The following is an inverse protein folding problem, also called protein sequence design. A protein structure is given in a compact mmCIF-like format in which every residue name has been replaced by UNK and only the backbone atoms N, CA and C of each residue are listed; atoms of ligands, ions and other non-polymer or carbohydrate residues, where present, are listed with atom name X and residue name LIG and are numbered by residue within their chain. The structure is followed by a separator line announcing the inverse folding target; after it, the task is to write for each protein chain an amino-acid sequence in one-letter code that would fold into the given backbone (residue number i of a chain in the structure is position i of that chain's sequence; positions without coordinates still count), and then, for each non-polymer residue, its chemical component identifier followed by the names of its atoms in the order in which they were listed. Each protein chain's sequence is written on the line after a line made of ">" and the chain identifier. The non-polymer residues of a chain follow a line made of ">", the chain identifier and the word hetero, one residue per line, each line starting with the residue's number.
data_IF_606822531369
#
_entry.id   IF_606822531369
#
_cell.length_a   1.000
_cell.length_b   1.000
_cell.length_c   1.000
_cell.angle_alpha   90.00
_cell.angle_beta   90.00
_cell.angle_gamma   90.00
#
_symmetry.space_group_name_H-M   'P 1'
#
loop_
_entity.id
_entity.type
_entity.pdbx_description
1 polymer ?
#
# COMPACT_ATOMS: atom_id res chain seq x y z
N UNK A 1 -19.17 18.13 -21.98
CA UNK A 1 -17.13 18.23 -21.85
C UNK A 1 -16.89 17.20 -21.81
N UNK A 2 -15.97 16.83 -22.79
CA UNK A 2 -15.40 15.31 -22.97
C UNK A 2 -14.33 15.09 -22.15
N UNK A 3 -14.21 13.95 -21.02
CA UNK A 3 -13.27 13.31 -20.45
C UNK A 3 -12.05 13.26 -21.43
N UNK A 4 -11.17 14.00 -20.92
CA UNK A 4 -9.82 13.76 -21.74
C UNK A 4 -9.27 12.04 -21.15
N UNK A 5 -9.25 10.63 -22.46
CA UNK A 5 -9.22 9.84 -22.22
C UNK A 5 -7.48 10.04 -21.94
N UNK A 6 -6.96 9.50 -20.73
CA UNK A 6 -5.79 9.26 -20.94
C UNK A 6 -5.51 7.82 -21.49
N UNK A 7 -4.46 8.18 -22.38
CA UNK A 7 -4.13 7.00 -23.16
C UNK A 7 -3.46 5.94 -22.57
N UNK A 8 -3.88 4.76 -22.12
CA UNK A 8 -3.05 3.22 -22.22
C UNK A 8 -1.65 2.99 -23.04
N UNK A 9 -0.73 3.64 -21.91
CA UNK A 9 0.41 3.34 -22.79
C UNK A 9 1.10 4.27 -23.31
N UNK A 10 1.93 5.45 -22.89
CA UNK A 10 3.08 6.32 -22.95
C UNK A 10 3.59 6.58 -21.66
N UNK A 11 4.72 5.98 -21.16
CA UNK A 11 5.88 6.66 -20.60
C UNK A 11 5.83 8.02 -21.26
N UNK A 12 4.80 8.85 -20.65
CA UNK A 12 5.19 10.17 -20.49
C UNK A 12 6.12 10.41 -19.50
N UNK A 13 6.60 11.63 -19.65
CA UNK A 13 8.02 12.67 -19.02
C UNK A 13 7.69 12.34 -17.13
N UNK A 14 7.83 11.30 -16.59
CA UNK A 14 7.48 10.93 -15.01
C UNK A 14 8.23 12.04 -14.41
N UNK A 15 8.81 13.07 -14.94
CA UNK A 15 9.26 14.29 -13.68
C UNK A 15 8.38 14.50 -12.83
N UNK A 16 9.02 14.59 -11.50
CA UNK A 16 8.48 15.25 -10.25
C UNK A 16 7.50 16.87 -10.95
N UNK A 17 6.90 17.36 -10.18
CA UNK A 17 5.84 18.86 -10.51
C UNK A 17 6.60 19.58 -9.79
N UNK A 18 7.66 20.50 -10.55
CA UNK A 18 8.93 21.49 -10.26
C UNK A 18 7.87 22.56 -9.73
N UNK A 19 8.23 23.35 -8.30
CA UNK A 19 7.89 24.62 -7.67
C UNK A 19 7.26 25.62 -8.54
N UNK A 20 8.20 25.41 -9.62
CA UNK A 20 8.01 26.59 -10.71
C UNK A 20 6.87 26.45 -11.21
N UNK A 21 6.61 25.22 -11.83
CA UNK A 21 5.59 25.05 -12.66
C UNK A 21 4.26 25.35 -11.84
N UNK A 22 4.09 24.65 -10.20
CA UNK A 22 3.32 25.15 -10.10
C UNK A 22 2.78 26.07 -9.56
N UNK A 23 3.87 27.01 -9.61
CA UNK A 23 3.61 28.67 -8.90
C UNK A 23 3.12 29.43 -10.52
N UNK A 24 3.68 29.01 -11.49
CA UNK A 24 3.18 29.30 -12.83
C UNK A 24 1.84 29.01 -13.14
N UNK A 25 1.21 27.93 -12.95
CA UNK A 25 0.05 27.31 -13.53
C UNK A 25 -1.20 27.89 -11.82
N UNK A 26 -0.69 28.12 -10.92
CA UNK A 26 -1.48 28.42 -9.93
C UNK A 26 -1.87 29.42 -10.01
N UNK A 27 -0.86 30.64 -11.04
CA UNK A 27 -0.99 32.03 -11.20
C UNK A 27 -2.09 32.05 -12.26
N UNK A 28 -2.25 31.32 -13.17
CA UNK A 28 -2.79 31.32 -14.40
C UNK A 28 -4.23 30.62 -14.56
N UNK A 29 -4.24 29.71 -12.91
CA UNK A 29 -5.78 28.97 -13.28
C UNK A 29 -6.63 30.02 -12.31
N UNK A 30 -8.13 30.24 -12.90
CA UNK A 30 -8.87 31.10 -12.44
C UNK A 30 -9.51 30.87 -10.83
N UNK A 31 -9.50 29.43 -11.02
CA UNK A 31 -9.99 28.07 -9.77
C UNK A 31 -9.33 29.29 -8.57
N UNK A 32 -7.47 28.96 -8.88
CA UNK A 32 -7.02 29.23 -7.88
C UNK A 32 -6.86 30.56 -7.41
N UNK A 33 -7.22 32.08 -8.50
CA UNK A 33 -7.48 32.80 -8.56
C UNK A 33 -8.50 33.33 -7.25
N UNK A 34 -9.11 32.97 -7.65
CA UNK A 34 -10.85 32.56 -6.62
C UNK A 34 -10.40 32.43 -4.97
N UNK A 35 -9.58 31.27 -4.86
CA UNK A 35 -9.11 30.74 -3.86
C UNK A 35 -8.45 32.25 -2.81
N UNK A 36 -7.28 32.94 -3.33
CA UNK A 36 -6.27 33.90 -3.37
C UNK A 36 -7.15 34.73 -3.16
N UNK A 37 -8.42 35.37 -4.10
CA UNK A 37 -9.31 36.15 -3.58
C UNK A 37 -9.79 36.19 -2.08
N UNK A 38 -10.30 34.57 -1.82
CA UNK A 38 -10.83 34.15 -0.24
C UNK A 38 -9.83 33.88 0.72
N UNK A 39 -8.62 33.73 0.20
CA UNK A 39 -8.02 34.34 1.83
C UNK A 39 -7.74 35.05 2.25
N UNK A 40 -7.83 35.78 2.04
CA UNK A 40 -8.06 37.47 3.13
C UNK A 40 -9.29 37.83 3.91
N UNK A 41 -10.27 36.39 3.68
CA UNK A 41 -11.63 36.80 4.07
C UNK A 41 -12.11 35.62 4.75
N UNK A 42 -11.40 33.95 5.01
CA UNK A 42 -11.83 33.03 5.39
C UNK A 42 -10.60 32.46 6.47
N UNK A 43 -9.46 33.01 6.49
CA UNK A 43 -8.48 32.60 6.63
C UNK A 43 -8.29 30.36 6.14
N UNK A 44 -9.11 30.34 5.53
CA UNK A 44 -8.51 28.80 4.84
C UNK A 44 -7.61 28.80 3.52
N UNK A 45 -7.23 29.81 2.95
CA UNK A 45 -6.53 29.66 2.36
C UNK A 45 -5.39 30.64 2.68
N UNK A 46 -3.65 30.38 1.86
CA UNK A 46 -2.60 30.83 2.68
C UNK A 46 -1.70 31.01 1.88
N UNK A 47 -0.02 30.95 1.70
CA UNK A 47 0.72 30.98 0.71
C UNK A 47 1.72 30.16 1.76
N UNK A 48 2.47 29.16 1.41
CA UNK A 48 3.82 28.72 2.16
C UNK A 48 4.49 29.79 2.02
N UNK A 49 5.65 29.40 2.20
CA UNK A 49 7.40 29.94 2.42
C UNK A 49 8.10 30.23 0.96
N UNK A 50 7.38 29.28 -0.28
CA UNK A 50 7.69 29.37 -1.00
C UNK A 50 6.66 29.90 -2.07
N UNK A 51 5.91 30.82 -1.69
CA UNK A 51 4.68 31.12 -2.23
C UNK A 51 3.83 30.40 -3.06
N UNK A 52 3.71 29.54 -2.50
CA UNK A 52 2.59 28.81 -2.92
C UNK A 52 1.26 28.45 -2.69
N UNK A 53 0.16 28.54 -3.19
CA UNK A 53 -0.79 28.39 -2.44
C UNK A 53 -1.50 27.35 -1.98
N UNK A 54 -1.92 27.50 -0.86
CA UNK A 54 -2.42 26.01 -0.17
C UNK A 54 -3.32 26.56 0.74
N UNK A 55 -4.10 25.46 1.12
CA UNK A 55 -5.48 24.96 2.13
C UNK A 55 -5.20 24.88 3.36
N UNK A 56 -5.49 25.23 4.38
CA UNK A 56 -5.77 24.89 5.29
C UNK A 56 -6.67 24.08 5.93
N UNK A 57 -6.78 22.79 5.91
CA UNK A 57 -7.78 21.59 5.92
C UNK A 57 -8.74 21.93 7.59
N UNK A 58 -9.69 22.65 7.69
CA UNK A 58 -10.64 22.34 8.44
C UNK A 58 -10.55 21.46 9.58
N UNK A 59 -10.81 20.32 9.48
CA UNK A 59 -9.93 18.81 9.95
C UNK A 59 -9.24 18.85 11.45
N UNK A 60 -8.36 19.20 10.95
CA UNK A 60 -7.05 18.78 11.15
C UNK A 60 -5.75 20.07 11.11
N UNK A 61 -5.80 21.20 10.92
CA UNK A 61 -5.54 22.01 10.51
C UNK A 61 -3.85 21.55 9.49
N UNK A 62 -4.26 20.67 8.45
CA UNK A 62 -2.78 19.62 7.70
C UNK A 62 -2.96 21.28 6.37
N UNK A 63 -1.51 21.39 5.94
CA UNK A 63 -1.08 22.58 4.89
C UNK A 63 -1.46 21.46 3.84
N UNK A 64 -2.42 21.82 2.54
CA UNK A 64 -3.00 21.19 1.60
C UNK A 64 -2.79 22.05 0.32
N UNK A 65 -1.58 21.90 -0.52
CA UNK A 65 -1.37 22.36 -1.76
C UNK A 65 -2.85 22.26 -3.13
N UNK A 66 -3.02 23.66 -3.17
CA UNK A 66 -4.23 23.39 -4.19
C UNK A 66 -3.67 23.31 -5.57
N UNK A 67 -4.17 22.48 -5.85
CA UNK A 67 -3.54 21.82 -7.78
C UNK A 67 -4.41 22.56 -8.18
N UNK A 68 -4.04 23.26 -9.55
CA UNK A 68 -4.18 24.14 -10.51
C UNK A 68 -4.73 23.15 -11.56
N UNK A 69 -6.41 23.59 -11.86
CA UNK A 69 -6.56 22.18 -13.01
C UNK A 69 -5.67 21.55 -14.29
N UNK A 70 -4.65 22.24 -14.91
CA UNK A 70 -3.80 22.01 -15.64
C UNK A 70 -2.79 20.61 -15.41
N UNK A 71 -3.02 20.42 -13.77
CA UNK A 71 -1.69 19.92 -13.52
C UNK A 71 -2.35 18.62 -12.48
N UNK A 72 -3.88 18.74 -12.49
CA UNK A 72 -4.33 17.75 -11.58
C UNK A 72 -4.14 15.94 -11.98
N UNK A 73 -4.22 16.21 -13.84
CA UNK A 73 -4.20 14.60 -14.26
C UNK A 73 -3.04 14.49 -14.14
N UNK A 74 -1.63 15.05 -14.17
CA UNK A 74 -0.19 14.52 -13.80
C UNK A 74 -0.04 14.21 -12.10
N UNK A 75 -0.68 14.87 -10.99
CA UNK A 75 -1.01 14.37 -9.76
C UNK A 75 -1.76 12.91 -9.88
N UNK A 76 -2.83 12.51 -10.69
CA UNK A 76 -3.07 11.62 -9.92
C UNK A 76 -2.92 10.73 -10.84
N UNK A 77 -2.43 10.83 -11.83
CA UNK A 77 -0.93 9.78 -12.78
C UNK A 77 0.08 9.39 -11.54
N UNK A 78 0.84 10.60 -11.17
CA UNK A 78 1.69 10.13 -10.01
C UNK A 78 1.46 9.41 -9.17
N UNK A 79 0.15 9.66 -8.55
CA UNK A 79 -0.42 9.00 -7.37
C UNK A 79 -1.35 7.38 -7.73
N UNK A 80 -1.05 7.24 -8.47
CA UNK A 80 -1.88 5.76 -9.05
C UNK A 80 -1.12 4.99 -9.87
N UNK A 81 -0.10 5.32 -11.04
CA UNK A 81 0.40 4.43 -12.07
C UNK A 81 1.95 4.20 -11.51
N UNK A 82 2.52 4.87 -11.06
CA UNK A 82 4.11 4.25 -10.96
C UNK A 82 3.84 3.25 -9.98
N UNK A 83 5.68 2.22 -10.73
CA UNK A 83 5.63 1.52 -9.45
C UNK A 83 5.72 1.30 -7.88
N UNK A 84 6.28 2.53 -7.61
CA UNK A 84 6.49 3.07 -5.99
C UNK A 84 5.02 3.39 -5.40
N UNK A 85 4.14 3.71 -6.16
CA UNK A 85 2.38 3.97 -5.77
C UNK A 85 1.57 2.47 -6.00
N UNK A 86 2.08 1.42 -6.75
CA UNK A 86 1.53 0.09 -6.82
C UNK A 86 -0.20 0.03 -6.78
N UNK A 87 -0.63 1.09 -8.15
CA UNK A 87 -1.79 0.99 -8.21
C UNK A 87 -3.30 1.14 -6.82
N UNK A 88 -3.09 2.05 -6.32
CA UNK A 88 -3.85 1.98 -4.63
C UNK A 88 -5.48 1.90 -5.66
N UNK A 89 -6.70 1.30 -4.32
CA UNK A 89 -7.90 1.69 -4.67
C UNK A 89 -8.32 2.81 -4.41
N UNK A 90 -8.99 3.36 -5.10
CA UNK A 90 -9.92 4.70 -4.60
C UNK A 90 -9.56 5.31 -3.71
N UNK A 91 -10.45 4.50 -2.34
CA UNK A 91 -10.26 5.32 -1.23
C UNK A 91 -9.02 5.38 -0.57
N UNK A 92 -8.26 4.74 -1.07
CA UNK A 92 -6.74 4.59 -0.26
C UNK A 92 -5.97 5.61 -0.71
N UNK A 93 -6.15 6.12 -2.23
CA UNK A 93 -5.48 6.97 -3.03
C UNK A 93 -5.95 8.24 -2.46
N UNK A 94 -7.44 8.62 -2.53
CA UNK A 94 -7.95 9.80 -1.84
C UNK A 94 -7.33 10.19 -0.57
N UNK A 95 -7.69 9.18 0.34
CA UNK A 95 -6.85 9.39 1.73
C UNK A 95 -5.55 9.91 2.01
N UNK A 96 -4.52 9.10 1.40
CA UNK A 96 -3.39 9.76 1.18
C UNK A 96 -3.12 11.20 0.52
N UNK A 97 -3.66 11.51 -1.01
CA UNK A 97 -3.66 12.36 -1.38
C UNK A 97 -4.00 13.90 -0.73
N UNK A 98 -5.69 13.38 0.17
CA UNK A 98 -5.86 14.56 0.67
C UNK A 98 -5.26 15.15 1.67
N UNK A 99 -3.99 14.33 2.32
CA UNK A 99 -2.86 14.94 3.13
C UNK A 99 -2.28 15.99 2.92
N UNK A 100 -1.59 15.96 1.57
CA UNK A 100 -0.93 16.62 0.75
C UNK A 100 -1.54 17.84 0.04
N UNK A 101 -2.63 17.39 -0.96
CA UNK A 101 -3.26 18.09 -1.92
C UNK A 101 -4.84 18.12 -1.72
N UNK A 102 -5.03 19.85 -2.69
CA UNK A 102 -6.55 20.22 -2.71
C UNK A 102 -6.91 20.26 -3.76
N UNK A 103 -7.77 20.11 -4.32
CA UNK A 103 -9.30 20.78 -5.07
C UNK A 103 -10.42 20.51 -5.39
N UNK A 104 -11.11 21.11 -5.38
CA UNK A 104 -13.02 20.88 -5.39
C UNK A 104 -12.95 19.84 -6.43
N UNK A 105 -13.75 18.57 -5.75
CA UNK A 105 -14.25 17.58 -6.24
C UNK A 105 -13.35 16.40 -6.89
N UNK A 106 -12.22 17.13 -5.96
CA UNK A 106 -10.64 15.78 -5.72
C UNK A 106 -11.66 14.36 -5.89
N UNK A 107 -12.38 14.03 -4.84
CA UNK A 107 -12.62 12.31 -4.74
C UNK A 107 -13.46 12.02 -5.48
N UNK A 108 -13.96 12.68 -6.76
CA UNK A 108 -14.88 12.05 -7.82
C UNK A 108 -13.86 11.47 -8.84
N UNK A 109 -12.60 12.77 -9.12
CA UNK A 109 -11.88 12.64 -9.96
C UNK A 109 -10.39 11.39 -9.47
N UNK A 110 -10.43 11.20 -8.03
CA UNK A 110 -9.38 9.45 -8.05
C UNK A 110 -10.49 8.66 -8.11
N UNK A 111 -11.59 9.03 -7.97
CA UNK A 111 -12.38 7.66 -8.33
C UNK A 111 -12.83 7.35 -9.55
N UNK A 112 -12.89 8.29 -10.47
CA UNK A 112 -13.05 8.20 -12.13
C UNK A 112 -11.20 7.50 -12.58
N UNK A 113 -10.39 7.96 -12.28
CA UNK A 113 -8.72 7.46 -13.00
C UNK A 113 -8.61 5.89 -12.10
N UNK A 114 -9.17 6.03 -10.93
CA UNK A 114 -9.03 4.40 -10.44
C UNK A 114 -10.32 3.34 -11.26
N UNK A 115 -11.50 4.30 -11.67
CA UNK A 115 -12.19 3.20 -12.68
C UNK A 115 -12.03 3.07 -13.62
N UNK A 116 -11.01 3.44 -14.31
CA UNK A 116 -10.57 3.85 -16.09
C UNK A 116 -9.18 3.27 -16.00
N UNK A 117 -8.39 2.73 -14.67
CA UNK A 117 -7.16 2.01 -14.88
C UNK A 117 -7.64 0.36 -14.74
N UNK A 118 -7.17 -0.34 -16.38
CA UNK A 118 -7.53 -1.18 -16.81
C UNK A 118 -7.18 -2.25 -15.86
N UNK A 119 -5.07 -2.02 -15.72
CA UNK A 119 -5.03 -2.66 -14.67
C UNK A 119 -5.48 -3.25 -13.03
N UNK A 120 -6.10 -2.08 -12.64
CA UNK A 120 -7.35 -2.05 -11.41
C UNK A 120 -8.86 -2.79 -12.14
N UNK A 121 -9.21 -2.58 -13.05
CA UNK A 121 -10.32 -3.32 -13.52
C UNK A 121 -10.09 -4.76 -13.80
N UNK A 122 -8.89 -5.05 -14.29
CA UNK A 122 -8.91 -6.76 -14.70
C UNK A 122 -8.67 -7.20 -12.88
N UNK A 123 -8.02 -6.65 -12.26
CA UNK A 123 -7.85 -6.92 -11.05
C UNK A 123 -8.58 -7.27 -10.00
N UNK A 124 -10.11 -6.33 -10.07
CA UNK A 124 -11.36 -6.15 -9.04
C UNK A 124 -11.47 -7.40 -8.79
N UNK A 125 -11.44 -7.33 -7.41
CA UNK A 125 -11.72 -8.76 -6.54
C UNK A 125 -13.23 -8.67 -5.64
N UNK A 126 -13.99 -9.35 -6.09
CA UNK A 126 -15.28 -8.85 -5.89
C UNK A 126 -15.34 -9.37 -4.09
N UNK A 127 -15.63 -8.30 -3.48
CA UNK A 127 -15.70 -8.76 -2.05
C UNK A 127 -17.35 -9.17 -1.36
N UNK A 128 -17.26 -10.17 -1.19
CA UNK A 128 -18.22 -10.83 -0.64
C UNK A 128 -17.83 -10.58 0.87
N UNK A 129 -18.84 -9.83 1.46
CA UNK A 129 -19.37 -9.61 2.63
C UNK A 129 -19.64 -11.07 3.87
N UNK A 130 -18.78 -11.19 4.57
CA UNK A 130 -18.51 -12.45 5.04
C UNK A 130 -18.97 -11.45 6.64
N UNK A 131 -20.40 -11.53 7.59
CA UNK A 131 -20.63 -11.00 8.79
C UNK A 131 -20.66 -12.10 9.77
N UNK A 132 -19.50 -12.53 9.92
CA UNK A 132 -19.00 -13.07 11.34
C UNK A 132 -18.60 -12.50 12.22
N UNK A 133 -19.07 -12.13 13.03
CA UNK A 133 -18.33 -11.55 14.31
C UNK A 133 -16.78 -11.74 14.74
N UNK A 134 -16.02 -11.25 14.75
CA UNK A 134 -14.02 -11.05 14.55
C UNK A 134 -13.88 -11.26 15.56
N UNK A 135 -13.54 -12.29 16.83
CA UNK A 135 -12.75 -12.34 18.08
C UNK A 135 -11.38 -11.49 17.58
N UNK A 136 -11.14 -10.11 17.69
CA UNK A 136 -9.69 -9.69 17.59
C UNK A 136 -9.25 -9.79 18.65
N UNK A 137 -7.89 -10.90 18.66
CA UNK A 137 -6.98 -10.49 19.67
C UNK A 137 -6.00 -9.41 19.22
N UNK A 138 -6.21 -7.98 19.64
CA UNK A 138 -5.38 -6.95 19.32
C UNK A 138 -3.98 -7.14 19.85
N UNK A 139 -3.37 -7.05 18.94
CA UNK A 139 -1.75 -6.50 19.06
C UNK A 139 -1.44 -5.53 20.16
N UNK A 140 -0.96 -5.89 21.32
CA UNK A 140 -1.07 -4.16 22.07
C UNK A 140 -0.27 -2.90 21.87
N UNK A 141 0.65 -3.72 21.28
CA UNK A 141 1.98 -2.64 20.55
C UNK A 141 2.54 -2.77 19.19
N UNK A 142 3.28 -1.99 18.61
CA UNK A 142 3.99 -2.10 17.92
C UNK A 142 5.34 -2.97 17.84
N UNK A 143 5.52 -4.34 16.69
CA UNK A 143 6.43 -5.68 16.70
C UNK A 143 6.02 -5.94 17.73
N UNK A 144 5.43 -6.35 18.44
CA UNK A 144 5.28 -7.55 19.40
C UNK A 144 4.68 -8.24 19.27
N UNK A 145 3.28 -8.57 17.54
CA UNK A 145 2.42 -9.67 17.48
C UNK A 145 2.33 -9.59 16.43
N UNK A 146 3.69 -10.50 15.32
CA UNK A 146 3.79 -10.49 14.18
C UNK A 146 2.78 -12.00 13.40
N UNK A 147 2.26 -11.65 12.14
CA UNK A 147 1.76 -13.01 11.82
C UNK A 147 2.17 -12.77 10.37
N UNK A 148 2.78 -14.51 10.14
CA UNK A 148 3.36 -15.04 8.78
C UNK A 148 2.34 -15.68 8.07
N UNK A 149 2.99 -16.16 6.64
CA UNK A 149 1.59 -16.68 6.09
C UNK A 149 2.40 -16.63 4.47
N UNK A 150 2.56 -18.01 3.80
CA UNK A 150 2.91 -18.12 2.66
C UNK A 150 2.18 -18.50 1.47
N UNK A 151 2.32 -17.51 0.34
CA UNK A 151 1.25 -17.05 -0.63
C UNK A 151 2.35 -18.02 -2.12
N UNK A 152 1.18 -19.03 -2.42
CA UNK A 152 1.71 -19.93 -3.44
C UNK A 152 1.21 -21.49 -3.54
N UNK A 153 1.64 -22.50 -4.62
CA UNK A 153 2.73 -21.98 -5.77
C UNK A 153 2.52 -20.73 -6.65
N UNK A 154 3.19 -19.67 -6.91
CA UNK A 154 3.39 -18.91 -7.81
C UNK A 154 3.97 -19.58 -9.23
N UNK A 155 3.86 -19.00 -10.25
CA UNK A 155 4.52 -18.86 -11.37
C UNK A 155 6.09 -18.81 -11.19
N UNK A 156 6.94 -20.20 -11.73
CA UNK A 156 8.54 -19.56 -11.28
C UNK A 156 8.76 -18.59 -12.36
N UNK A 157 9.94 -18.26 -11.53
CA UNK A 157 10.12 -16.77 -11.55
C UNK A 157 11.89 -17.38 -12.17
N UNK A 158 12.24 -16.50 -13.21
CA UNK A 158 14.09 -16.88 -13.88
C UNK A 158 14.79 -16.78 -12.64
N UNK A 159 14.76 -16.39 -11.46
CA UNK A 159 15.44 -16.35 -9.83
C UNK A 159 15.22 -17.81 -9.67
N UNK A 160 14.08 -18.56 -9.90
CA UNK A 160 13.68 -20.11 -9.49
C UNK A 160 12.45 -19.79 -8.47
N UNK A 161 12.17 -18.70 -7.79
CA UNK A 161 11.02 -18.54 -6.47
C UNK A 161 9.81 -18.91 -7.08
N UNK A 162 9.15 -19.20 -6.20
CA UNK A 162 7.77 -19.95 -6.35
C UNK A 162 6.63 -19.56 -5.36
N UNK A 163 7.23 -18.97 -3.78
CA UNK A 163 6.49 -19.13 -2.99
C UNK A 163 6.57 -17.63 -2.65
N UNK A 164 5.92 -16.97 -1.93
CA UNK A 164 5.96 -15.54 -1.30
C UNK A 164 5.79 -15.43 0.28
N UNK A 165 6.75 -15.57 1.10
CA UNK A 165 6.45 -15.46 2.03
C UNK A 165 6.22 -14.15 3.06
N UNK A 166 5.24 -13.44 3.20
CA UNK A 166 4.67 -12.52 4.13
C UNK A 166 4.71 -12.50 5.44
N UNK A 167 5.74 -11.19 6.41
CA UNK A 167 5.27 -11.09 7.43
C UNK A 167 4.71 -9.36 7.97
N UNK A 168 3.89 -9.74 8.58
CA UNK A 168 2.88 -8.66 8.97
C UNK A 168 3.07 -8.32 10.33
N UNK A 169 3.01 -6.98 10.85
CA UNK A 169 3.21 -6.25 12.41
C UNK A 169 1.75 -6.46 12.19
N UNK A 170 1.08 -7.47 13.30
CA UNK A 170 -0.54 -7.25 13.85
C UNK A 170 -1.09 -5.66 14.02
N UNK A 171 -0.28 -4.56 14.85
CA UNK A 171 -0.54 -3.26 15.15
C UNK A 171 0.11 -2.20 13.90
N UNK A 172 1.27 -2.08 13.67
CA UNK A 172 1.44 -1.25 12.57
C UNK A 172 0.75 -1.62 11.13
N UNK A 173 1.25 -2.51 10.93
CA UNK A 173 0.20 -2.76 9.27
C UNK A 173 1.80 -2.90 8.44
N UNK A 174 2.66 -3.16 9.09
CA UNK A 174 4.12 -2.83 8.93
C UNK A 174 4.45 -4.35 8.11
N UNK A 175 4.98 -4.55 6.78
CA UNK A 175 4.85 -5.65 6.10
C UNK A 175 6.22 -5.99 5.33
N UNK A 176 6.55 -7.06 5.33
CA UNK A 176 8.06 -7.53 4.66
C UNK A 176 7.68 -8.64 4.06
N UNK A 177 7.80 -8.78 2.43
CA UNK A 177 7.80 -10.27 1.05
C UNK A 177 8.85 -10.30 1.42
N UNK A 178 9.36 -11.85 0.89
CA UNK A 178 10.58 -12.53 0.86
C UNK A 178 10.28 -13.93 -0.13
N UNK A 179 10.61 -13.29 -1.40
CA UNK A 179 10.15 -14.88 -2.47
C UNK A 179 11.51 -15.81 -1.93
N UNK A 180 10.55 -16.97 -1.96
CA UNK A 180 11.17 -18.02 -1.63
C UNK A 180 11.31 -19.27 -2.92
N UNK A 181 12.38 -19.74 -2.92
CA UNK A 181 12.05 -20.97 -4.08
C UNK A 181 11.87 -22.45 -3.62
N UNK A 182 11.64 -22.66 -2.35
CA UNK A 182 11.09 -23.66 -1.88
C UNK A 182 10.70 -23.69 0.28
N UNK A 183 9.73 -23.68 0.32
CA UNK A 183 8.71 -23.86 1.88
C UNK A 183 9.39 -24.93 2.26
N UNK A 184 10.65 -25.13 2.78
CA UNK A 184 11.24 -25.99 4.18
C UNK A 184 11.43 -25.22 5.42
N UNK A 185 11.24 -25.79 6.74
CA UNK A 185 11.06 -25.15 7.95
C UNK A 185 12.43 -24.54 8.04
N UNK A 186 13.66 -24.76 7.67
CA UNK A 186 14.95 -24.03 7.49
C UNK A 186 15.02 -23.14 6.36
N UNK A 187 14.89 -22.53 4.87
CA UNK A 187 13.90 -21.62 4.34
C UNK A 187 13.06 -20.55 4.89
N UNK A 188 11.73 -21.38 5.00
CA UNK A 188 10.97 -20.22 5.98
C UNK A 188 12.15 -19.59 7.37
N UNK A 189 12.38 -20.25 8.47
CA UNK A 189 13.39 -19.64 9.58
C UNK A 189 14.43 -18.67 8.94
N UNK A 190 14.91 -19.00 8.30
CA UNK A 190 16.28 -17.75 7.53
C UNK A 190 15.64 -16.85 7.37
N UNK A 191 14.54 -16.83 6.19
CA UNK A 191 13.80 -15.96 5.86
C UNK A 191 13.16 -15.12 6.91
N UNK A 192 12.98 -15.29 7.88
CA UNK A 192 12.22 -14.51 8.94
C UNK A 192 13.14 -13.96 9.89
N UNK A 193 14.48 -15.02 10.30
CA UNK A 193 15.36 -14.06 10.73
C UNK A 193 15.85 -13.04 10.01
N UNK A 194 16.34 -13.34 9.03
CA UNK A 194 17.34 -12.09 8.18
C UNK A 194 16.58 -10.98 7.94
N UNK A 195 15.41 -11.10 7.53
CA UNK A 195 14.31 -10.21 7.21
C UNK A 195 13.53 -9.17 7.68
N UNK A 196 13.20 -10.02 9.28
CA UNK A 196 12.28 -9.48 10.15
C UNK A 196 13.28 -9.24 11.81
N UNK A 197 13.72 -10.50 12.25
CA UNK A 197 14.63 -10.30 13.57
C UNK A 197 15.50 -9.82 13.47
N UNK A 198 16.46 -9.79 12.35
CA UNK A 198 17.74 -8.67 12.37
C UNK A 198 17.58 -7.48 11.88
N UNK A 199 16.24 -6.96 11.80
CA UNK A 199 15.92 -5.35 11.20
C UNK A 199 14.96 -4.95 12.30
N UNK A 200 13.91 -5.83 12.84
CA UNK A 200 13.29 -5.57 14.24
C UNK A 200 12.96 -6.16 15.71
N UNK A 201 14.36 -6.59 15.56
CA UNK A 201 14.07 -7.91 17.15
C UNK A 201 13.20 -8.80 16.61
N UNK A 202 13.45 -9.76 17.99
CA UNK A 202 12.39 -10.89 18.18
C UNK A 202 10.96 -10.04 18.67
N UNK A 203 9.74 -10.76 17.46
CA UNK A 203 8.68 -10.15 18.54
C UNK A 203 8.25 -10.98 19.51
N UNK A 204 7.09 -10.50 20.48
CA UNK A 204 6.68 -11.68 21.95
C UNK A 204 5.66 -12.57 21.03
N UNK A 205 4.82 -12.55 19.58
CA UNK A 205 4.23 -13.66 19.54
C UNK A 205 4.25 -13.69 18.44
N UNK A 206 4.91 -14.95 17.89
CA UNK A 206 4.33 -14.91 16.62
C UNK A 206 3.06 -16.02 15.84
N UNK A 207 1.78 -15.22 15.30
CA UNK A 207 0.65 -16.44 14.39
C UNK A 207 1.30 -16.60 13.23
N UNK A 208 1.14 -17.89 13.07
CA UNK A 208 0.51 -18.63 11.67
C UNK A 208 -0.32 -19.58 11.46
N UNK A 209 -0.64 -20.18 10.62
CA UNK A 209 -1.46 -21.35 10.08
C UNK A 209 -0.77 -22.68 10.76
N UNK A 210 -0.99 -23.58 10.43
CA UNK A 210 -0.46 -24.62 11.23
C UNK A 210 0.35 -25.61 9.46
N UNK A 211 0.68 -25.16 8.82
CA UNK A 211 1.27 -25.72 7.91
C UNK A 211 2.87 -25.94 8.36
N UNK A 212 3.20 -27.45 7.18
CA UNK A 212 3.97 -28.20 8.01
C UNK A 212 4.97 -27.53 8.24
N UNK A 213 5.87 -26.69 7.24
CA UNK A 213 7.10 -25.48 7.75
C UNK A 213 6.94 -24.68 8.94
N UNK A 214 5.86 -24.34 9.52
CA UNK A 214 5.43 -24.10 10.84
C UNK A 214 5.69 -25.10 12.26
N UNK A 215 4.80 -25.36 11.65
CA UNK A 215 4.66 -26.87 12.83
C UNK A 215 5.81 -28.25 13.06
N UNK A 216 7.26 -27.94 11.86
CA UNK A 216 8.24 -28.48 12.28
C UNK A 216 9.11 -27.99 13.23
N UNK A 217 9.76 -29.51 14.34
CA UNK A 217 10.15 -29.25 15.47
C UNK A 217 11.60 -28.22 15.15
N UNK A 218 12.42 -27.66 14.12
CA UNK A 218 13.29 -26.84 13.59
C UNK A 218 13.10 -25.50 14.26
N UNK A 219 11.32 -25.41 13.56
CA UNK A 219 10.98 -24.14 13.16
C UNK A 219 10.48 -23.63 14.68
N UNK A 220 10.09 -24.52 15.19
CA UNK A 220 9.49 -24.20 16.91
C UNK A 220 10.94 -23.98 17.59
N UNK A 221 11.69 -25.01 17.59
CA UNK A 221 12.90 -24.69 18.47
C UNK A 221 13.57 -23.31 18.07
N UNK A 222 13.30 -22.89 16.94
CA UNK A 222 14.06 -21.37 17.09
C UNK A 222 13.65 -20.41 17.04
N UNK A 223 12.10 -20.62 17.51
CA UNK A 223 11.04 -19.47 17.89
C UNK A 223 11.36 -19.60 19.61
N UNK A 224 11.42 -20.17 20.34
CA UNK A 224 12.03 -20.95 21.39
C UNK A 224 13.12 -20.26 21.96
N UNK A 225 14.19 -20.61 21.07
CA UNK A 225 15.57 -19.67 21.24
C UNK A 225 15.42 -17.92 21.22
N UNK A 226 14.48 -17.63 20.07
CA UNK A 226 14.20 -16.17 20.16
C UNK A 226 13.73 -15.81 21.03
N UNK A 227 12.44 -16.41 22.17
CA UNK A 227 11.71 -16.24 23.25
C UNK A 227 10.56 -15.82 22.50
N UNK A 228 10.53 -16.49 21.27
CA UNK A 228 9.16 -16.33 20.83
C UNK A 228 7.88 -17.04 21.17
N UNK A 229 7.17 -16.28 21.54
CA UNK A 229 5.58 -17.30 21.75
C UNK A 229 4.86 -17.59 20.21
N UNK A 230 4.77 -19.12 20.01
CA UNK A 230 4.64 -19.38 18.88
C UNK A 230 2.91 -19.45 19.02
N UNK A 231 1.96 -19.09 18.49
CA UNK A 231 0.46 -19.28 18.07
C UNK A 231 -0.05 -19.57 16.78
N UNK A 232 -0.89 -20.80 16.73
CA UNK A 232 -1.59 -20.94 16.00
C UNK A 232 -2.43 -20.79 15.21
N UNK A 233 -3.22 -20.39 14.21
CA UNK A 233 -4.65 -20.55 14.14
C UNK A 233 -5.21 -21.69 13.68
N UNK A 234 -6.32 -21.56 14.97
CA UNK A 234 -7.44 -23.05 14.50
C UNK A 234 -7.82 -23.30 13.11
N UNK A 235 -8.22 -24.57 13.09
CA UNK A 235 -8.93 -24.45 11.55
C UNK A 235 -9.68 -24.64 11.15
N UNK A 236 -11.25 -24.19 12.56
CA UNK A 236 -12.06 -23.25 11.92
C UNK A 236 -12.22 -21.90 12.67
N UNK A 237 -11.40 -21.11 12.76
CA UNK A 237 -11.15 -19.68 13.36
C UNK A 237 -10.35 -18.68 11.67
N UNK A 238 -10.23 -19.16 10.70
CA UNK A 238 -9.79 -18.82 8.98
C UNK A 238 -9.78 -16.57 9.50
N UNK A 239 -10.66 -16.61 10.45
CA UNK A 239 -10.83 -14.82 10.78
C UNK A 239 -9.79 -14.10 11.62
N UNK A 240 -9.10 -15.16 12.34
CA UNK A 240 -7.98 -14.56 13.21
C UNK A 240 -7.30 -14.22 11.98
N UNK A 241 -6.84 -14.54 10.74
CA UNK A 241 -5.99 -15.02 10.03
C UNK A 241 -6.39 -13.79 8.52
N UNK A 242 -7.54 -13.57 9.06
CA UNK A 242 -8.03 -12.30 8.19
C UNK A 242 -7.75 -10.97 7.46
N UNK A 243 -6.36 -10.46 8.76
CA UNK A 243 -5.94 -9.74 8.57
C UNK A 243 -4.81 -9.60 7.24
N UNK A 244 -4.02 -10.79 7.59
CA UNK A 244 -3.07 -11.70 6.51
C UNK A 244 -3.64 -11.68 5.27
N UNK A 245 -4.70 -12.71 5.26
CA UNK A 245 -5.56 -12.43 3.90
C UNK A 245 -5.72 -11.44 3.16
N UNK A 246 -6.14 -10.07 3.82
CA UNK A 246 -6.24 -8.86 3.61
C UNK A 246 -4.97 -8.46 2.57
N UNK A 247 -3.75 -8.84 3.42
CA UNK A 247 -2.65 -8.33 2.82
C UNK A 247 -2.20 -9.18 2.13
N UNK A 248 -2.40 -10.62 2.11
CA UNK A 248 -2.07 -11.33 0.60
C UNK A 248 -3.11 -10.55 -0.67
N UNK A 249 -4.50 -10.42 -0.58
CA UNK A 249 -4.92 -9.92 -1.52
C UNK A 249 -4.43 -8.90 -2.29
N UNK A 250 -4.16 -7.70 -1.26
CA UNK A 250 -3.35 -6.49 -1.63
C UNK A 250 -2.27 -6.30 -2.56
N UNK A 251 -1.41 -6.94 -1.94
CA UNK A 251 -0.03 -7.45 -2.74
C UNK A 251 -0.17 -8.30 -3.56
N UNK A 252 -0.89 -9.83 -3.33
CA UNK A 252 -0.88 -9.99 -5.56
C UNK A 252 -1.65 -9.52 -6.04
N UNK A 253 -2.98 -8.57 -5.61
CA UNK A 253 -3.61 -7.75 -6.53
C UNK A 253 -2.36 -6.84 -7.36
N UNK A 254 -1.43 -6.24 -6.55
CA UNK A 254 -0.13 -5.05 -6.96
C UNK A 254 0.22 -5.59 -7.77
N UNK A 255 1.15 -7.12 -7.55
CA UNK A 255 1.97 -7.94 -8.24
C UNK A 255 1.27 -8.03 -9.60
N UNK A 256 0.31 -8.48 -9.74
CA UNK A 256 -0.20 -8.75 -11.04
C UNK A 256 -0.60 -7.58 -11.66
N UNK A 257 -0.71 -6.07 -11.63
CA UNK A 257 -0.35 -4.65 -12.36
C UNK A 257 0.87 -4.55 -13.14
N UNK A 258 1.98 -5.78 -12.62
CA UNK A 258 3.79 -5.20 -12.94
C UNK A 258 4.27 -6.61 -13.92
N UNK A 259 3.40 -7.08 -13.32
CA UNK A 259 3.97 -8.79 -13.81
C UNK A 259 3.69 -9.00 -15.40
N UNK A 260 4.88 -9.44 -16.03
CA UNK A 260 4.27 -9.43 -17.86
C UNK A 260 3.96 -10.72 -17.93
N UNK A 261 3.40 -10.53 -19.18
CA UNK A 261 2.19 -11.85 -19.69
C UNK A 261 3.21 -13.55 -19.31
N UNK A 262 4.37 -13.62 -19.09
CA UNK A 262 4.95 -14.46 -18.62
C UNK A 262 4.91 -15.02 -17.19
N UNK A 263 5.08 -14.29 -16.26
CA UNK A 263 4.89 -14.04 -15.02
C UNK A 263 5.68 -14.92 -14.45
N UNK A 264 7.02 -14.39 -14.81
CA UNK A 264 8.43 -14.68 -14.76
C UNK A 264 9.03 -13.67 -14.17
N UNK A 265 8.75 -12.46 -13.35
CA UNK A 265 9.32 -11.57 -12.66
C UNK A 265 8.72 -11.24 -11.48
N UNK A 266 7.68 -12.04 -11.46
CA UNK A 266 6.87 -11.39 -10.06
C UNK A 266 8.05 -10.75 -8.69
N UNK A 267 9.14 -11.52 -8.57
CA UNK A 267 9.71 -11.45 -7.59
C UNK A 267 10.50 -10.11 -7.87
N UNK A 268 11.09 -9.66 -8.93
CA UNK A 268 11.77 -8.43 -8.98
C UNK A 268 10.99 -7.35 -8.21
N UNK A 269 9.28 -7.32 -8.27
CA UNK A 269 8.44 -6.23 -7.91
C UNK A 269 8.39 -6.29 -6.63
N UNK A 270 8.33 -7.29 -5.51
CA UNK A 270 7.86 -7.59 -4.19
C UNK A 270 8.30 -6.54 -3.75
N UNK A 271 9.72 -6.08 -3.52
CA UNK A 271 9.79 -4.91 -2.97
C UNK A 271 8.99 -3.56 -3.08
N UNK A 272 9.44 -3.18 -4.19
CA UNK A 272 9.04 -1.96 -4.28
C UNK A 272 6.92 -1.85 -4.15
N UNK A 273 6.24 -3.33 -4.73
CA UNK A 273 5.33 -3.63 -3.94
C UNK A 273 4.76 -3.33 -2.51
N UNK A 274 5.82 -3.97 -1.78
CA UNK A 274 5.86 -4.04 -0.28
C UNK A 274 6.08 -2.63 0.22
N UNK A 275 7.29 -1.89 -0.46
CA UNK A 275 7.20 -0.26 0.15
C UNK A 275 5.61 0.34 0.08
N UNK A 276 5.27 0.37 -0.81
CA UNK A 276 3.90 0.98 -1.50
C UNK A 276 2.76 1.12 -0.44
N UNK A 277 2.87 -0.46 0.51
CA UNK A 277 2.03 -1.05 0.87
C UNK A 277 1.90 -0.57 2.25
N UNK A 278 3.64 -0.47 2.43
CA UNK A 278 3.99 0.40 4.14
C UNK A 278 3.95 1.97 3.90
N UNK A 279 3.69 2.79 2.95
CA UNK A 279 3.82 3.87 2.83
C UNK A 279 2.35 4.18 2.94
N UNK A 280 1.61 3.77 3.14
CA UNK A 280 0.29 3.72 2.58
C UNK A 280 -1.29 4.02 4.35
N UNK A 281 -1.80 4.60 4.26
CA UNK A 281 -2.38 4.79 5.47
C UNK A 281 -3.20 3.71 5.57
N UNK A 282 -3.26 2.81 5.79
CA UNK A 282 -4.14 1.61 6.90
C UNK A 282 -5.51 2.21 7.18
N UNK A 283 -6.66 1.64 6.96
CA UNK A 283 -7.87 1.36 7.60
C UNK A 283 -7.94 0.37 8.81
N UNK A 284 -7.41 0.83 10.25
CA UNK A 284 -7.10 0.02 10.62
C UNK A 284 -8.97 -0.35 11.42
#
# INVERSE_FOLDING_TARGET
>A
AAAQVIPSGTEGDVSAISTADLLSEQADDPECQKFQAASSLNGLYDFDDRGVLIRIAPSDGSKQVVVPKSLRSKVLYLEHYPTAVAHPGAHRMFRTMRRSFYWPHMAEDVYETVRQCDACARNRISERRHTNFLQLFPAKGPLESIAMDILGPLPRTKHGSRFLLVIADRYTKVTRTVPLRTVTALSVARAFIDQWVYVYGPPVSLLTDNGPQFTAKFFQAACAELGIAKVFTTAYHHQTNGQVERYNRTILAALRAYVAKRQDDWDDYTSAVTFAYNCRVHSS
#
